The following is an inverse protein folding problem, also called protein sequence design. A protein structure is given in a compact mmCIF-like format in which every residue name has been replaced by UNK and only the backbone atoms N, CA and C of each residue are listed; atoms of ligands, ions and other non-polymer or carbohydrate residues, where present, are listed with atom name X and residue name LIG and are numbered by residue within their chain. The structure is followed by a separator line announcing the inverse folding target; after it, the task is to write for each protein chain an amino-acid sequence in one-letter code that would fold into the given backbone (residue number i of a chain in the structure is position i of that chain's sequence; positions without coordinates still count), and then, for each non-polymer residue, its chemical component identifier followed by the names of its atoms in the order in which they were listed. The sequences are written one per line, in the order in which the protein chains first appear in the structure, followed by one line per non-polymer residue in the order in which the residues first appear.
data_IF_651060187166
#
_entry.id   IF_651060187166
#
_cell.length_a   1.000
_cell.length_b   1.000
_cell.length_c   1.000
_cell.angle_alpha   90.00
_cell.angle_beta   90.00
_cell.angle_gamma   90.00
#
_symmetry.space_group_name_H-M   'P 1'
#
loop_
_entity.id
_entity.type
_entity.pdbx_description
1 polymer ?
#
# COMPACT_ATOMS: atom_id res chain seq x y z
N UNK A 1 -6.11 70.58 33.23
CA UNK A 1 -5.41 68.93 33.13
C UNK A 1 -6.06 67.87 33.16
N UNK A 2 -6.12 67.39 31.97
CA UNK A 2 -7.03 66.22 31.48
C UNK A 2 -5.92 65.12 30.98
N UNK A 3 -5.97 63.84 31.51
CA UNK A 3 -5.11 63.11 31.43
C UNK A 3 -5.52 62.21 30.18
N UNK A 4 -4.89 61.89 28.59
CA UNK A 4 -5.05 60.81 27.84
C UNK A 4 -5.03 59.64 28.32
N UNK A 5 -5.45 59.03 28.55
CA UNK A 5 -5.72 57.29 28.45
C UNK A 5 -5.60 56.71 27.17
N UNK A 6 -4.12 55.99 26.91
CA UNK A 6 -3.29 55.39 26.24
C UNK A 6 -4.22 54.16 25.60
N UNK A 7 -5.06 53.49 25.05
CA UNK A 7 -5.40 52.11 24.54
C UNK A 7 -4.77 51.45 23.89
N UNK A 8 -3.62 50.77 24.11
CA UNK A 8 -2.66 49.69 23.77
C UNK A 8 -3.55 48.44 23.32
N UNK A 9 -4.31 48.44 22.21
CA UNK A 9 -4.76 47.78 21.16
C UNK A 9 -3.65 46.07 20.62
N UNK A 10 -3.16 45.77 21.69
CA UNK A 10 -2.35 44.29 21.42
C UNK A 10 -3.29 43.56 20.34
N UNK A 11 -3.10 43.74 19.00
CA UNK A 11 -3.31 42.97 17.89
C UNK A 11 -2.41 41.30 17.67
N UNK A 12 -3.99 40.67 19.29
CA UNK A 12 -3.83 39.12 18.79
C UNK A 12 -3.70 38.50 17.55
N UNK A 13 -2.72 38.25 17.13
CA UNK A 13 -2.36 37.54 15.84
C UNK A 13 -3.39 36.51 16.36
N UNK A 14 -4.07 35.90 14.98
CA UNK A 14 -4.94 34.87 15.36
C UNK A 14 -3.87 33.48 14.90
N UNK A 15 -4.02 32.46 16.16
CA UNK A 15 -3.08 31.46 16.43
C UNK A 15 -3.61 30.55 15.01
N UNK A 16 -2.66 30.22 14.20
CA UNK A 16 -3.14 29.30 13.14
C UNK A 16 -3.63 27.94 13.83
N UNK A 17 -4.54 27.77 12.87
CA UNK A 17 -5.52 26.63 13.97
C UNK A 17 -4.52 25.39 13.56
N UNK A 18 -4.06 25.16 14.88
CA UNK A 18 -3.33 23.42 14.59
C UNK A 18 -3.91 22.70 14.30
N UNK A 19 -3.02 22.17 12.85
CA UNK A 19 -3.61 21.05 11.84
C UNK A 19 -3.69 20.04 12.76
N UNK A 20 -4.51 19.21 13.07
CA UNK A 20 -4.81 18.30 14.34
C UNK A 20 -4.06 16.64 13.80
N UNK A 21 -2.98 16.92 14.29
CA UNK A 21 -1.90 15.53 14.26
C UNK A 21 -2.76 14.48 13.56
N UNK A 22 -3.02 14.15 13.05
CA UNK A 22 -4.06 12.87 12.72
C UNK A 22 -3.06 11.75 13.75
N UNK A 23 -3.56 11.35 14.68
CA UNK A 23 -2.46 10.80 15.51
C UNK A 23 -2.42 9.03 14.74
N UNK A 24 -1.20 9.11 14.32
CA UNK A 24 -0.52 8.03 13.58
C UNK A 24 -0.90 6.47 14.49
N UNK A 25 -1.35 5.71 14.14
CA UNK A 25 -1.36 4.19 14.44
C UNK A 25 -0.34 3.47 15.08
N UNK A 26 0.46 3.59 16.21
CA UNK A 26 1.63 2.67 15.94
C UNK A 26 1.80 1.81 15.29
N UNK A 27 3.24 1.44 14.46
CA UNK A 27 3.79 -0.17 14.12
C UNK A 27 2.91 -0.63 12.83
N UNK A 28 2.31 0.61 12.19
CA UNK A 28 1.56 -0.08 11.18
C UNK A 28 2.48 0.61 9.76
N UNK A 29 3.40 1.22 9.67
CA UNK A 29 4.48 1.34 9.04
C UNK A 29 5.70 0.34 9.06
N UNK A 30 5.75 0.25 10.16
CA UNK A 30 6.57 -0.60 10.42
C UNK A 30 6.38 -2.79 9.83
N UNK A 31 4.94 -2.47 9.86
CA UNK A 31 4.42 -3.50 9.08
C UNK A 31 4.53 -4.11 7.59
N UNK A 32 4.26 -2.47 7.77
CA UNK A 32 4.08 -2.24 5.89
C UNK A 32 6.06 -1.92 5.48
N UNK A 33 6.95 -1.99 6.48
CA UNK A 33 8.45 -1.98 5.65
C UNK A 33 8.71 -3.40 5.42
N UNK A 34 8.59 -4.10 7.17
CA UNK A 34 8.72 -5.69 6.52
C UNK A 34 7.71 -6.34 5.64
N UNK A 35 6.87 -5.76 4.58
CA UNK A 35 5.89 -6.53 3.78
C UNK A 35 6.76 -5.78 2.84
N UNK A 36 7.40 -4.98 2.08
CA UNK A 36 7.40 -4.49 1.35
C UNK A 36 8.87 -5.08 1.15
N UNK A 37 9.75 -4.96 2.24
CA UNK A 37 11.20 -5.83 1.95
C UNK A 37 11.26 -7.20 1.49
N UNK A 38 10.15 -8.25 2.16
CA UNK A 38 10.02 -9.36 1.98
C UNK A 38 9.25 -9.90 0.29
N UNK A 39 8.39 -8.38 0.02
CA UNK A 39 8.11 -8.31 -1.71
C UNK A 39 9.26 -8.23 -2.28
N UNK A 40 10.23 -7.43 -1.98
CA UNK A 40 11.49 -6.91 -2.54
C UNK A 40 12.48 -8.35 -3.23
N UNK A 41 12.44 -8.44 -1.51
CA UNK A 41 13.47 -9.89 -1.61
C UNK A 41 12.93 -11.15 -2.49
N UNK A 42 11.53 -11.47 -2.61
CA UNK A 42 10.93 -12.37 -3.26
C UNK A 42 11.61 -12.54 -4.76
N UNK A 43 11.05 -10.56 -5.31
CA UNK A 43 11.35 -10.76 -6.88
C UNK A 43 13.34 -10.94 -6.95
N UNK A 44 13.85 -9.98 -6.39
CA UNK A 44 15.28 -9.74 -6.52
C UNK A 44 15.98 -10.75 -6.43
N UNK A 45 15.71 -11.64 -5.31
CA UNK A 45 16.38 -12.63 -4.87
C UNK A 45 15.78 -13.90 -3.86
N UNK A 46 14.87 -14.81 -5.17
CA UNK A 46 13.42 -15.72 -4.38
C UNK A 46 14.29 -16.61 -3.87
N UNK A 47 15.39 -17.01 -3.62
CA UNK A 47 15.73 -17.82 -2.85
C UNK A 47 15.85 -17.46 -1.45
N UNK A 48 16.36 -16.68 -1.39
CA UNK A 48 16.29 -15.57 0.06
C UNK A 48 15.25 -15.77 1.05
N UNK A 49 13.49 -15.02 0.06
CA UNK A 49 12.71 -15.25 0.49
C UNK A 49 11.76 -15.65 -0.54
N UNK A 50 11.33 -16.95 -0.66
CA UNK A 50 10.25 -17.53 -1.59
C UNK A 50 8.82 -17.30 -1.20
N UNK A 51 8.47 -17.22 -0.13
CA UNK A 51 7.18 -16.83 0.20
C UNK A 51 6.93 -15.18 0.34
N UNK A 52 7.74 -14.38 -0.11
CA UNK A 52 7.81 -13.13 0.38
C UNK A 52 6.71 -12.27 -0.50
N UNK A 53 5.78 -12.82 -1.58
CA UNK A 53 5.04 -12.86 -2.30
C UNK A 53 3.82 -12.49 -1.65
N UNK A 54 3.50 -13.25 -0.03
CA UNK A 54 2.60 -12.91 1.38
C UNK A 54 2.85 -11.70 1.26
N UNK A 55 4.08 -10.55 1.41
CA UNK A 55 3.98 -9.45 1.89
C UNK A 55 3.06 -8.74 0.67
N UNK A 56 2.47 -8.90 -0.34
CA UNK A 56 0.76 -8.23 -0.43
C UNK A 56 -0.21 -8.44 0.31
N UNK A 57 -0.29 -9.47 0.50
CA UNK A 57 -1.73 -10.10 1.67
C UNK A 57 -1.41 -9.05 2.96
N UNK A 58 -0.48 -8.72 3.17
CA UNK A 58 -0.36 -8.17 4.52
C UNK A 58 -0.98 -6.66 4.11
N UNK A 59 -0.06 -6.36 2.97
CA UNK A 59 -0.73 -5.27 2.17
C UNK A 59 -2.25 -4.73 2.24
N UNK A 60 -2.91 -5.68 1.84
CA UNK A 60 -4.12 -6.09 1.68
C UNK A 60 -5.02 -5.67 3.14
N UNK A 61 -4.38 -6.55 4.54
CA UNK A 61 -4.86 -6.23 5.67
C UNK A 61 -4.95 -4.90 5.71
N UNK A 62 -3.94 -4.00 5.90
CA UNK A 62 -3.28 -3.40 6.79
C UNK A 62 -4.22 -2.07 5.83
N UNK A 63 -4.14 -1.84 4.55
CA UNK A 63 -5.17 -1.44 3.66
C UNK A 63 -6.58 -1.22 4.06
N UNK A 64 -7.18 -2.22 4.10
CA UNK A 64 -8.65 -2.24 4.31
C UNK A 64 -8.97 -2.08 5.96
N UNK A 65 -8.23 -2.23 7.08
CA UNK A 65 -8.14 -1.59 7.85
C UNK A 65 -8.24 -0.08 8.41
N UNK A 66 -6.86 0.48 7.58
CA UNK A 66 -6.44 1.75 7.53
C UNK A 66 -7.42 2.68 7.13
N UNK A 67 -8.08 2.31 5.45
CA UNK A 67 -9.41 3.25 4.67
C UNK A 67 -10.47 2.77 5.56
N UNK A 68 -11.11 1.60 6.29
CA UNK A 68 -12.01 1.86 7.36
C UNK A 68 -11.89 2.57 8.53
N UNK A 69 -10.66 2.73 9.06
CA UNK A 69 -10.77 3.60 10.39
C UNK A 69 -10.58 5.07 9.73
N UNK A 70 -10.30 5.48 8.47
CA UNK A 70 -10.36 6.55 8.54
C UNK A 70 -11.84 7.15 8.01
N UNK A 71 -12.64 6.66 7.29
CA UNK A 71 -13.74 6.87 6.95
C UNK A 71 -14.52 6.52 8.32
N UNK A 72 -14.88 5.90 9.02
CA UNK A 72 -14.82 5.83 10.74
C UNK A 72 -14.26 7.52 11.54
N UNK A 73 -13.55 7.45 11.38
CA UNK A 73 -13.27 8.73 12.07
C UNK A 73 -13.68 10.10 11.12
N UNK A 74 -13.79 9.81 9.96
CA UNK A 74 -14.44 11.05 9.13
C UNK A 74 -16.03 10.97 10.11
N UNK A 75 -16.56 10.16 9.56
CA UNK A 75 -17.85 10.63 10.48
C UNK A 75 -18.28 10.83 11.73
N UNK A 76 -17.16 9.96 12.79
CA UNK A 76 -17.32 10.29 14.40
C UNK A 76 -17.02 11.52 13.99
N UNK A 77 -16.20 12.48 13.60
CA UNK A 77 -15.95 14.02 13.45
C UNK A 77 -16.89 14.44 12.95
N UNK A 78 -17.53 14.21 11.84
CA UNK A 78 -18.59 15.15 10.80
C UNK A 78 -19.58 15.25 10.63
N UNK A 79 -20.31 13.45 11.25
CA UNK A 79 -21.18 13.13 11.86
C UNK A 79 -21.55 12.03 10.27
N UNK A 80 -20.61 12.66 9.06
CA UNK A 80 -21.08 11.83 7.46
C UNK A 80 -19.80 11.45 7.32
N UNK A 81 -19.58 10.37 6.21
CA UNK A 81 -18.87 10.01 5.13
C UNK A 81 -18.98 11.00 3.87
N UNK A 82 -17.61 11.62 3.79
CA UNK A 82 -17.59 11.99 2.37
C UNK A 82 -16.67 11.35 1.02
N UNK A 83 -17.90 10.64 0.60
CA UNK A 83 -17.08 9.63 -0.86
C UNK A 83 -15.69 10.53 -1.56
N UNK A 84 -16.74 11.66 -2.35
CA UNK A 84 -15.87 12.57 -3.32
C UNK A 84 -14.46 12.73 -2.67
N UNK A 85 -14.46 13.22 -1.61
CA UNK A 85 -13.43 14.15 -0.50
C UNK A 85 -12.14 12.48 -0.65
N UNK A 86 -12.91 11.62 0.02
CA UNK A 86 -12.20 10.36 0.38
C UNK A 86 -11.18 10.20 -1.27
N UNK A 87 -12.17 9.50 -2.50
CA UNK A 87 -12.00 9.28 -3.91
C UNK A 87 -10.41 10.69 -4.02
N UNK A 88 -10.77 11.76 -3.72
CA UNK A 88 -9.62 12.65 -4.20
C UNK A 88 -8.51 12.44 -3.54
N UNK A 89 -8.49 12.35 -1.78
CA UNK A 89 -7.23 12.10 -1.30
C UNK A 89 -6.61 10.96 -1.35
N UNK A 90 -7.06 10.03 -2.07
CA UNK A 90 -6.80 8.93 -2.53
C UNK A 90 -6.10 9.07 -3.96
N UNK A 91 -6.73 9.72 -4.85
CA UNK A 91 -6.19 10.20 -6.30
C UNK A 91 -4.87 11.19 -5.88
N UNK A 92 -5.05 11.83 -4.98
CA UNK A 92 -3.77 12.95 -4.61
C UNK A 92 -2.24 11.79 -4.33
N UNK A 93 -2.90 10.89 -3.27
CA UNK A 93 -1.77 10.08 -2.84
C UNK A 93 -1.01 8.78 -4.06
N UNK A 94 -1.85 8.46 -4.95
CA UNK A 94 -1.88 7.14 -5.89
C UNK A 94 -1.23 8.11 -7.10
N UNK A 95 -2.12 8.62 -8.11
CA UNK A 95 -2.46 8.76 -9.09
C UNK A 95 -0.58 9.29 -9.50
N UNK A 96 -0.39 10.36 -8.59
CA UNK A 96 1.62 11.24 -9.30
C UNK A 96 2.38 9.90 -9.77
N UNK A 97 2.44 9.38 -8.39
CA UNK A 97 3.63 8.52 -8.30
C UNK A 97 3.33 6.86 -9.45
N UNK A 98 2.24 6.80 -9.54
CA UNK A 98 1.81 5.43 -10.44
C UNK A 98 2.12 6.37 -12.31
N UNK A 99 1.57 7.76 -12.05
CA UNK A 99 1.66 7.72 -13.67
C UNK A 99 3.57 8.00 -13.84
N UNK A 100 4.05 8.87 -12.78
CA UNK A 100 5.62 8.57 -12.99
C UNK A 100 6.34 7.50 -13.34
N UNK A 101 5.54 6.45 -12.65
CA UNK A 101 6.37 4.88 -12.49
C UNK A 101 5.89 4.52 -14.15
N UNK A 102 4.91 4.54 -14.47
CA UNK A 102 4.27 3.91 -16.11
C UNK A 102 4.33 4.94 -16.99
N UNK A 103 4.80 5.74 -16.81
CA UNK A 103 5.83 6.98 -17.96
C UNK A 103 7.09 6.86 -17.90
N UNK A 104 7.84 6.75 -17.38
CA UNK A 104 9.06 6.45 -17.10
C UNK A 104 9.49 5.38 -17.43
N UNK A 105 9.18 3.97 -17.00
CA UNK A 105 9.36 2.72 -17.01
C UNK A 105 8.95 2.98 -19.09
N UNK A 106 7.82 2.71 -19.17
CA UNK A 106 7.45 2.69 -20.38
C UNK A 106 7.97 3.67 -21.43
N UNK A 107 8.68 4.31 -21.18
CA UNK A 107 9.49 5.16 -22.08
C UNK A 107 10.98 4.41 -22.11
N UNK A 108 11.49 3.88 -21.12
CA UNK A 108 12.49 3.28 -21.31
C UNK A 108 12.38 2.01 -21.61
N UNK A 109 11.68 1.16 -21.57
CA UNK A 109 11.21 -0.25 -22.14
C UNK A 109 11.02 0.32 -23.55
N UNK A 110 10.67 1.56 -24.15
CA UNK A 110 10.94 2.05 -25.96
C UNK A 110 12.03 1.73 -26.39
N UNK A 111 13.24 2.25 -25.19
CA UNK A 111 14.48 2.33 -26.03
C UNK A 111 15.13 1.12 -25.66
N UNK A 112 14.48 0.42 -24.72
CA UNK A 112 15.39 -1.37 -24.56
C UNK A 112 14.64 -2.16 -25.71
N UNK A 113 13.46 -1.87 -26.02
CA UNK A 113 13.08 -2.28 -27.28
C UNK A 113 12.86 -4.10 -26.32
N UNK A 114 12.49 -4.87 -27.85
CA UNK A 114 12.71 -6.51 -27.67
C UNK A 114 11.31 -7.05 -26.94
N UNK A 115 11.47 -8.06 -25.76
CA UNK A 115 10.05 -8.73 -25.24
C UNK A 115 9.52 -7.64 -23.90
N UNK A 116 9.93 -6.73 -23.30
CA UNK A 116 9.65 -5.71 -22.49
C UNK A 116 8.36 -4.88 -23.39
N UNK A 117 8.12 -4.97 -24.60
CA UNK A 117 7.46 -4.12 -25.00
C UNK A 117 6.12 -4.75 -25.54
N UNK A 118 6.19 -6.46 -25.67
CA UNK A 118 4.93 -7.21 -25.57
C UNK A 118 3.89 -6.82 -24.86
N UNK A 119 2.51 -6.59 -25.41
CA UNK A 119 1.03 -6.22 -24.41
C UNK A 119 1.60 -5.10 -23.68
N UNK A 120 2.98 -4.09 -24.23
CA UNK A 120 2.71 -2.65 -23.04
C UNK A 120 1.29 -1.63 -22.90
N UNK A 121 0.61 -2.13 -24.54
CA UNK A 121 0.06 -1.29 -24.39
C UNK A 121 -1.24 -1.64 -23.59
N UNK A 122 -1.71 -2.60 -24.05
CA UNK A 122 -2.78 -3.18 -22.80
C UNK A 122 -2.37 -2.79 -21.13
N UNK A 123 -1.26 -3.33 -20.71
CA UNK A 123 -0.79 -2.87 -19.31
C UNK A 123 -0.60 -1.94 -18.67
N UNK A 124 -0.31 -0.58 -19.90
CA UNK A 124 -0.65 0.65 -19.39
C UNK A 124 -1.91 0.99 -19.50
N UNK A 125 -3.07 0.38 -19.96
CA UNK A 125 -4.38 0.86 -20.10
C UNK A 125 -5.01 -0.09 -18.83
N UNK A 126 -4.82 -1.19 -18.49
CA UNK A 126 -5.05 -1.68 -17.24
C UNK A 126 -4.53 -1.40 -16.24
N UNK A 127 -3.38 -0.26 -15.93
CA UNK A 127 -2.87 0.40 -14.79
C UNK A 127 -3.61 1.42 -14.89
N UNK A 128 -3.61 2.27 -15.88
CA UNK A 128 -4.85 3.59 -15.79
C UNK A 128 -6.13 3.79 -15.42
N UNK A 129 -6.89 2.15 -16.13
CA UNK A 129 -7.85 1.46 -15.29
C UNK A 129 -8.10 1.00 -14.28
N UNK A 130 -7.16 0.68 -13.85
CA UNK A 130 -7.21 -0.17 -12.49
C UNK A 130 -7.30 -1.56 -12.89
N UNK A 131 -7.35 -2.15 -14.07
CA UNK A 131 -8.37 -3.73 -14.15
C UNK A 131 -7.11 -4.35 -14.71
N UNK A 132 -5.52 -3.88 -14.51
CA UNK A 132 -4.80 -4.89 -14.63
C UNK A 132 -4.90 -6.77 -14.40
N UNK A 133 -5.74 -6.83 -13.19
CA UNK A 133 -5.72 -8.13 -12.31
C UNK A 133 -6.45 -8.76 -13.18
N UNK A 134 -7.51 -8.22 -14.10
CA UNK A 134 -8.79 -8.95 -14.79
C UNK A 134 -7.68 -9.25 -16.62
N UNK A 135 -6.91 -8.00 -16.63
CA UNK A 135 -6.74 -7.93 -17.65
C UNK A 135 -5.30 -9.19 -17.72
N UNK A 136 -4.77 -9.88 -16.80
CA UNK A 136 -3.53 -11.16 -16.81
C UNK A 136 -4.54 -12.37 -16.85
N UNK A 137 -5.92 -11.87 -16.23
CA UNK A 137 -6.34 -13.34 -16.40
C UNK A 137 -7.21 -13.45 -17.71
N UNK A 138 -7.32 -12.90 -18.11
CA UNK A 138 -8.34 -12.78 -19.74
C UNK A 138 -7.02 -13.17 -20.25
N UNK A 139 -5.64 -12.48 -20.32
CA UNK A 139 -4.27 -12.92 -21.45
C UNK A 139 -3.81 -14.39 -20.85
N UNK A 140 -4.58 -14.80 -19.59
CA UNK A 140 -3.62 -16.19 -18.85
C UNK A 140 -2.57 -15.96 -18.58
N UNK A 141 -1.83 -15.23 -18.22
CA UNK A 141 -0.48 -14.69 -17.83
C UNK A 141 -0.49 -15.00 -16.04
N UNK A 142 0.61 -16.18 -16.19
CA UNK A 142 0.73 -16.22 -14.75
C UNK A 142 1.81 -15.29 -13.69
N UNK A 143 1.19 -15.19 -12.39
CA UNK A 143 2.15 -14.29 -11.41
C UNK A 143 3.20 -14.94 -11.44
N UNK A 144 3.08 -16.04 -11.28
CA UNK A 144 4.32 -16.95 -10.77
C UNK A 144 5.32 -17.54 -12.34
N UNK A 145 5.15 -17.14 -13.56
CA UNK A 145 5.50 -17.22 -14.50
C UNK A 145 7.27 -16.63 -14.71
N UNK A 146 8.33 -17.20 -15.08
CA UNK A 146 9.92 -16.61 -14.80
C UNK A 146 9.77 -16.50 -16.09
N UNK A 147 9.51 -16.86 -17.02
CA UNK A 147 9.49 -16.32 -18.57
C UNK A 147 9.01 -15.24 -19.02
N UNK A 148 9.05 -14.26 -20.11
CA UNK A 148 8.57 -12.96 -20.54
C UNK A 148 7.70 -12.16 -19.41
N UNK A 149 8.29 -11.71 -18.28
CA UNK A 149 7.58 -10.96 -17.25
C UNK A 149 6.76 -9.63 -18.03
N UNK A 150 6.12 -9.89 -17.79
CA UNK A 150 5.10 -8.62 -18.16
C UNK A 150 5.58 -7.16 -16.97
N UNK A 151 6.04 -6.02 -18.08
CA UNK A 151 6.70 -4.48 -16.97
C UNK A 151 5.71 -4.52 -16.12
N UNK A 152 5.09 -4.36 -15.45
CA UNK A 152 3.73 -3.88 -15.06
C UNK A 152 3.01 -4.87 -14.17
N UNK A 153 3.64 -6.15 -14.31
CA UNK A 153 3.11 -7.31 -13.56
C UNK A 153 2.62 -6.62 -11.81
N UNK A 154 3.31 -6.25 -11.41
CA UNK A 154 3.19 -5.62 -9.98
C UNK A 154 1.68 -4.73 -9.67
N UNK A 155 1.31 -4.00 -10.39
CA UNK A 155 0.20 -3.40 -10.86
C UNK A 155 -1.37 -4.18 -10.30
N UNK A 156 -1.24 -5.74 -10.19
CA UNK A 156 -2.39 -6.35 -10.47
C UNK A 156 -2.85 -6.24 -8.77
N UNK A 157 -2.03 -6.10 -7.62
CA UNK A 157 -2.58 -6.11 -6.47
C UNK A 157 -3.31 -4.44 -6.57
N UNK A 158 -2.44 -3.67 -6.69
CA UNK A 158 -3.18 -2.51 -6.88
C UNK A 158 -4.50 -2.14 -7.45
N UNK A 159 -4.59 -2.68 -8.51
CA UNK A 159 -6.07 -2.41 -9.19
C UNK A 159 -7.11 -3.04 -8.37
N UNK A 160 -6.33 -3.97 -7.78
CA UNK A 160 -7.61 -4.93 -6.29
C UNK A 160 -8.00 -3.95 -5.51
N UNK A 161 -6.96 -3.54 -5.01
CA UNK A 161 -6.90 -2.13 -3.58
C UNK A 161 -8.08 -1.42 -4.22
N UNK A 162 -7.57 -0.75 -5.63
CA UNK A 162 -8.61 0.44 -5.70
C UNK A 162 -9.61 0.15 -6.64
N UNK A 163 -10.18 -1.26 -6.88
CA UNK A 163 -11.52 -1.47 -7.03
C UNK A 163 -12.16 -1.83 -5.57
N UNK A 164 -11.31 -2.45 -4.52
CA UNK A 164 -12.09 -2.27 -3.32
C UNK A 164 -12.63 -0.81 -2.97
N UNK A 165 -11.45 0.04 -3.05
CA UNK A 165 -11.65 1.46 -2.75
C UNK A 165 -12.81 2.09 -3.29
N UNK A 166 -13.09 1.86 -4.71
CA UNK A 166 -14.06 2.66 -5.19
C UNK A 166 -15.21 2.21 -4.48
N UNK A 167 -15.75 0.72 -4.06
CA UNK A 167 -16.55 0.71 -3.74
C UNK A 167 -16.95 0.19 -2.09
N UNK A 168 -16.17 0.59 -1.34
CA UNK A 168 -16.07 0.07 0.09
C UNK A 168 -16.81 1.24 0.91
N UNK A 169 -16.58 2.75 0.53
CA UNK A 169 -16.98 3.84 1.19
C UNK A 169 -18.31 3.80 1.00
N UNK A 170 -19.19 3.42 0.27
CA UNK A 170 -20.87 2.85 -0.38
C UNK A 170 -21.18 1.76 0.73
N UNK A 171 -20.57 0.59 0.30
CA UNK A 171 -20.72 -0.50 1.28
C UNK A 171 -20.80 0.17 2.60
N UNK A 172 -19.97 0.58 3.43
CA UNK A 172 -20.04 1.15 4.42
C UNK A 172 -20.48 1.94 4.83
N UNK A 173 -20.97 2.85 3.95
CA UNK A 173 -22.58 4.02 4.63
C UNK A 173 -22.68 2.74 4.46
N UNK A 174 -23.77 2.00 3.50
CA UNK A 174 -24.80 0.89 3.88
C UNK A 174 -24.61 0.50 5.16
N UNK A 175 -23.66 0.05 5.53
CA UNK A 175 -23.38 -1.06 6.85
C UNK A 175 -23.77 -0.07 8.18
N UNK A 176 -23.44 1.07 8.00
CA UNK A 176 -23.94 1.97 8.99
C UNK A 176 -25.63 2.04 9.49
N UNK A 177 -25.76 1.87 8.55
CA UNK A 177 -27.96 1.90 8.71
C UNK A 177 -28.12 0.81 9.47
N UNK A 178 -26.91 -0.33 10.01
CA UNK A 178 -27.23 -2.24 10.63
C UNK A 178 -27.07 -1.15 11.84
N UNK A 179 -28.13 -1.30 13.03
CA UNK A 179 -27.68 -0.95 14.31
C UNK A 179 -26.50 -1.40 15.38
N UNK A 180 -26.68 -2.72 15.44
CA UNK A 180 -25.62 -3.23 15.82
C UNK A 180 -24.30 -3.52 14.98
N UNK A 181 -23.01 -3.12 15.91
CA UNK A 181 -21.99 -3.25 15.63
C UNK A 181 -21.31 -4.58 15.18
N UNK A 182 -21.51 -5.41 16.41
CA UNK A 182 -20.96 -6.94 15.89
C UNK A 182 -21.83 -7.61 15.13
N UNK A 183 -23.04 -7.07 14.51
CA UNK A 183 -23.61 -7.68 13.25
C UNK A 183 -23.37 -7.05 12.21
N UNK A 184 -22.30 -5.88 11.90
CA UNK A 184 -21.38 -5.11 10.91
C UNK A 184 -20.30 -5.62 10.67
N UNK A 185 -19.46 -6.58 11.89
CA UNK A 185 -18.12 -7.11 11.88
C UNK A 185 -18.96 -8.61 11.39
N UNK A 186 -19.62 -9.15 11.67
CA UNK A 186 -19.82 -10.72 10.91
C UNK A 186 -20.30 -10.67 9.85
N UNK A 187 -21.14 -9.48 9.03
CA UNK A 187 -20.95 -8.99 7.79
C UNK A 187 -19.65 -8.92 7.33
N UNK A 188 -18.95 -8.40 7.47
CA UNK A 188 -17.95 -8.56 6.91
C UNK A 188 -16.86 -9.23 7.16
N UNK A 189 -16.83 -10.11 8.00
CA UNK A 189 -16.13 -11.20 8.13
C UNK A 189 -16.85 -12.00 7.30
N UNK A 190 -18.08 -12.46 6.76
CA UNK A 190 -18.87 -13.73 6.22
C UNK A 190 -18.16 -13.04 4.50
N UNK A 191 -18.17 -11.28 4.29
CA UNK A 191 -17.23 -11.73 2.98
C UNK A 191 -16.04 -11.95 2.85
N UNK A 192 -15.40 -11.75 3.85
CA UNK A 192 -13.65 -12.05 3.74
C UNK A 192 -13.82 -13.55 3.41
N UNK A 193 -14.46 -14.05 5.00
CA UNK A 193 -14.87 -15.60 4.59
C UNK A 193 -14.98 -16.27 3.07
N UNK A 194 -16.20 -15.55 2.50
CA UNK A 194 -16.54 -15.84 1.32
C UNK A 194 -15.50 -15.82 0.19
N UNK A 195 -14.91 -14.83 0.25
CA UNK A 195 -13.60 -14.82 -0.70
C UNK A 195 -12.45 -15.55 -0.78
N UNK A 196 -12.45 -16.19 0.74
CA UNK A 196 -10.84 -16.87 0.46
C UNK A 196 -11.62 -18.27 0.62
N UNK A 197 -12.94 -18.64 0.45
CA UNK A 197 -13.48 -19.78 0.57
C UNK A 197 -13.59 -20.16 -1.08
N UNK A 198 -14.38 -18.73 -1.38
CA UNK A 198 -14.31 -18.82 -3.24
C UNK A 198 -12.69 -19.12 -3.92
N UNK A 199 -11.59 -18.88 -2.95
CA UNK A 199 -10.33 -18.98 -3.61
C UNK A 199 -9.84 -20.50 -3.18
N UNK A 200 -10.44 -20.79 -2.71
CA UNK A 200 -9.95 -22.57 -2.05
C UNK A 200 -10.61 -23.23 -3.21
N UNK A 201 -12.01 -22.99 -3.26
CA UNK A 201 -12.83 -24.29 -4.39
C UNK A 201 -12.50 -23.88 -5.37
N UNK A 202 -12.05 -22.70 -5.90
CA UNK A 202 -12.11 -22.58 -7.72
C UNK A 202 -10.77 -22.77 -7.91
N UNK A 203 -9.78 -23.02 -7.05
CA UNK A 203 -8.39 -23.64 -7.26
C UNK A 203 -8.44 -25.24 -7.56
N UNK A 204 -7.89 -25.64 -8.56
CA UNK A 204 -8.31 -27.32 -8.54
C UNK A 204 -6.33 -27.49 -9.13
N UNK A 205 -5.36 -28.14 -8.24
CA UNK A 205 -4.60 -28.75 -8.58
C UNK A 205 -4.81 -29.67 -9.56
N UNK A 206 -3.22 -29.61 -10.07
CA UNK A 206 -2.74 -29.51 -10.43
C UNK A 206 -2.20 -27.93 -11.05
N UNK A 207 -3.77 -27.07 -11.67
CA UNK A 207 -3.80 -26.41 -12.32
C UNK A 207 -3.28 -25.19 -11.91
N UNK A 208 -3.07 -24.15 -12.80
CA UNK A 208 -2.72 -23.05 -12.44
C UNK A 208 -3.39 -21.84 -11.64
N UNK A 209 -2.73 -21.06 -10.62
CA UNK A 209 -3.61 -20.25 -9.71
C UNK A 209 -3.89 -18.82 -10.05
N UNK A 210 -3.40 -18.87 -11.58
CA UNK A 210 -3.84 -16.93 -12.06
C UNK A 210 -4.84 -16.70 -11.95
N UNK A 211 -6.33 -17.25 -11.94
CA UNK A 211 -7.31 -17.01 -11.77
C UNK A 211 -7.96 -16.54 -10.53
N UNK A 212 -7.77 -17.31 -9.28
CA UNK A 212 -7.71 -17.24 -7.97
C UNK A 212 -6.70 -16.24 -7.49
N UNK A 213 -5.57 -16.15 -7.91
CA UNK A 213 -4.68 -15.53 -7.22
C UNK A 213 -4.99 -13.93 -7.85
N UNK A 214 -5.20 -13.87 -8.69
CA UNK A 214 -5.61 -12.05 -10.08
C UNK A 214 -7.17 -11.54 -9.56
N UNK A 215 -7.90 -12.71 -9.23
CA UNK A 215 -9.28 -12.43 -8.74
C UNK A 215 -9.72 -11.56 -7.75
N UNK A 216 -10.78 -10.52 -8.30
CA UNK A 216 -10.82 -9.61 -6.84
C UNK A 216 -12.03 -10.12 -6.30
N UNK A 217 -12.66 -11.12 -6.29
CA UNK A 217 -13.49 -11.98 -5.77
C UNK A 217 -13.08 -13.02 -4.83
N UNK A 218 -12.10 -13.68 -5.44
CA UNK A 218 -11.50 -15.03 -4.83
C UNK A 218 -10.26 -14.02 -3.56
N UNK A 219 -9.69 -12.92 -3.91
CA UNK A 219 -8.38 -12.30 -3.11
C UNK A 219 -8.18 -11.04 -2.74
N UNK A 220 -9.81 -10.59 -1.89
CA UNK A 220 -10.35 -9.76 -1.23
C UNK A 220 -10.34 -9.62 -0.17
N UNK A 221 -10.01 -11.19 0.53
CA UNK A 221 -10.94 -11.27 1.96
C UNK A 221 -9.06 -10.80 2.83
N UNK A 222 -8.29 -10.47 1.98
CA UNK A 222 -7.67 -9.57 3.71
C UNK A 222 -8.21 -7.95 3.37
N UNK A 223 -8.43 -7.68 2.75
CA UNK A 223 -9.27 -6.48 2.68
C UNK A 223 -10.29 -6.08 3.48
N UNK A 224 -11.10 -7.00 3.09
CA UNK A 224 -12.48 -7.28 3.84
C UNK A 224 -12.11 -7.73 5.60
N UNK A 225 -11.04 -8.41 5.84
CA UNK A 225 -10.89 -9.08 7.69
C UNK A 225 -10.32 -7.41 7.82
N UNK A 226 -9.22 -6.80 7.22
CA UNK A 226 -8.91 -5.48 7.96
C UNK A 226 -9.79 -4.35 8.23
N UNK A 227 -11.24 -4.68 7.30
CA UNK A 227 -11.81 -3.56 7.53
C UNK A 227 -12.84 -4.14 8.35
N UNK A 228 -12.91 -5.53 8.72
CA UNK A 228 -14.04 -5.91 10.17
C UNK A 228 -13.23 -5.57 11.02
N UNK A 229 -11.54 -6.33 11.31
CA UNK A 229 -11.07 -5.71 12.82
C UNK A 229 -11.05 -4.15 12.82
N UNK A 230 -11.39 -3.04 11.94
CA UNK A 230 -11.42 -1.85 11.96
C UNK A 230 -12.69 -1.54 12.81
N UNK A 231 -14.19 -1.78 12.56
CA UNK A 231 -15.22 -1.89 12.62
C UNK A 231 -15.18 -2.32 13.78
N UNK A 232 -14.44 -3.59 14.56
CA UNK A 232 -14.52 -4.37 15.38
C UNK A 232 -13.92 -3.59 16.86
N UNK A 233 -12.43 -2.22 16.54
CA UNK A 233 -12.16 -1.74 17.48
C UNK A 233 -12.73 0.00 17.46
N UNK A 234 -13.43 0.38 16.37
CA UNK A 234 -13.48 1.40 17.05
C UNK A 234 -14.58 2.06 17.99
N UNK A 235 -14.08 2.97 18.58
CA UNK A 235 -13.93 4.09 19.70
C UNK A 235 -13.72 2.80 20.77
N UNK A 236 -12.81 1.76 20.57
CA UNK A 236 -12.84 0.93 21.99
C UNK A 236 -11.46 0.49 22.19
N UNK A 237 -10.81 1.08 23.91
CA UNK A 237 -8.98 0.97 23.59
C UNK A 237 -9.61 -0.45 24.61
N UNK A 238 -8.58 -1.88 24.34
CA UNK A 238 -8.59 -2.68 25.64
C UNK A 238 -7.98 -1.96 26.90
N UNK A 239 -7.91 -2.82 27.59
CA UNK A 239 -7.64 -2.64 28.93
C UNK A 239 -5.83 -2.87 29.16
N UNK A 240 -5.00 -2.02 29.74
CA UNK A 240 -3.68 -2.08 29.95
C UNK A 240 -3.21 -3.34 29.82
N UNK A 241 -3.50 -4.68 30.88
CA UNK A 241 -3.47 -5.87 30.76
C UNK A 241 -3.33 -6.59 29.53
N UNK A 242 -4.84 -6.63 29.16
CA UNK A 242 -4.83 -7.23 27.58
C UNK A 242 -3.83 -6.86 26.54
N UNK A 243 -3.67 -5.22 26.47
CA UNK A 243 -3.22 -4.96 25.79
C UNK A 243 -1.50 -5.87 26.13
N UNK A 244 -1.18 -6.09 26.69
CA UNK A 244 0.26 -6.62 26.99
C UNK A 244 0.19 -8.46 26.40
N UNK A 245 -0.99 -8.73 26.67
CA UNK A 245 -1.01 -10.23 26.02
C UNK A 245 -1.56 -10.00 24.30
N UNK A 246 -2.04 -8.77 23.74
CA UNK A 246 -2.35 -8.75 22.39
C UNK A 246 -1.13 -8.33 21.66
N UNK A 247 -0.18 -7.40 22.55
CA UNK A 247 1.39 -7.33 21.67
C UNK A 247 2.20 -8.02 21.89
N UNK A 248 1.89 -9.25 23.09
CA UNK A 248 2.88 -10.71 22.57
C UNK A 248 2.13 -11.64 21.47
N UNK A 249 0.83 -12.11 21.50
CA UNK A 249 0.13 -12.90 20.38
C UNK A 249 0.49 -11.74 18.92
N UNK A 250 0.70 -9.89 18.83
CA UNK A 250 0.82 -9.60 17.81
C UNK A 250 2.57 -9.86 17.04
N UNK A 251 3.48 -10.22 18.21
CA UNK A 251 4.51 -10.52 18.30
C UNK A 251 4.91 -12.05 17.42
N UNK A 252 4.05 -12.71 18.39
CA UNK A 252 3.85 -14.10 17.40
C UNK A 252 3.90 -14.28 16.27
N UNK A 253 2.15 -13.97 15.84
CA UNK A 253 2.01 -13.32 14.56
C UNK A 253 2.78 -12.52 13.87
N UNK A 254 3.48 -11.37 13.59
CA UNK A 254 4.41 -10.94 13.30
C UNK A 254 5.96 -11.72 12.96
N UNK A 255 6.49 -12.23 13.47
CA UNK A 255 7.51 -13.07 13.40
C UNK A 255 6.87 -14.58 12.49
N UNK A 256 5.86 -15.12 12.80
CA UNK A 256 5.32 -16.50 12.08
C UNK A 256 5.07 -15.29 10.36
N UNK A 257 4.34 -14.51 10.52
CA UNK A 257 4.50 -13.81 8.88
C UNK A 257 6.05 -13.97 8.63
N UNK A 258 7.18 -13.65 9.30
CA UNK A 258 8.47 -13.31 8.65
C UNK A 258 8.66 -15.17 8.26
N UNK A 259 8.38 -15.80 9.12
CA UNK A 259 9.32 -17.04 8.98
C UNK A 259 8.09 -17.72 7.44
N UNK A 260 6.89 -17.55 7.75
CA UNK A 260 5.78 -18.17 6.50
C UNK A 260 7.03 -17.04 4.76
N UNK A 261 7.24 -16.10 5.12
CA UNK A 261 7.54 -15.13 3.71
C UNK A 261 9.30 -16.11 3.55
N UNK A 262 9.74 -16.46 4.30
CA UNK A 262 11.26 -17.12 4.05
C UNK A 262 11.41 -18.31 3.87
N UNK A 263 10.00 -19.47 4.25
CA UNK A 263 9.52 -20.54 4.00
C UNK A 263 8.41 -21.16 3.40
N UNK A 264 7.56 -20.65 2.71
CA UNK A 264 6.57 -20.77 2.14
C UNK A 264 6.21 -20.82 0.54
N UNK A 265 6.98 -21.62 -0.33
CA UNK A 265 6.70 -21.90 -1.53
C UNK A 265 5.75 -21.07 -2.67
N UNK A 266 5.68 -20.31 -3.41
CA UNK A 266 4.42 -20.24 -4.68
C UNK A 266 4.03 -21.40 -5.37
N UNK A 267 4.13 -22.75 -5.13
CA UNK A 267 3.87 -23.73 -5.71
C UNK A 267 2.93 -24.71 -4.58
N UNK A 268 3.29 -24.79 -3.44
CA UNK A 268 2.49 -25.00 -2.60
C UNK A 268 1.22 -25.06 -2.77
N UNK A 269 0.06 -25.88 -2.91
CA UNK A 269 -1.16 -25.85 -2.82
C UNK A 269 -1.94 -25.41 -1.32
N UNK A 270 -0.89 -25.86 -0.62
CA UNK A 270 -1.85 -25.04 0.93
C UNK A 270 -1.45 -22.84 0.51
N UNK A 271 -0.94 -22.36 -0.19
CA UNK A 271 -0.95 -21.21 -0.77
C UNK A 271 -2.75 -20.19 -0.38
N UNK A 272 -2.73 -20.85 -1.29
CA UNK A 272 -4.68 -21.22 -1.71
C UNK A 272 -5.77 -21.58 -0.95
N UNK A 273 -5.59 -23.10 -0.57
CA UNK A 273 -6.12 -23.75 0.55
C UNK A 273 -6.62 -22.70 1.79
N UNK A 274 -5.22 -22.05 1.95
CA UNK A 274 -5.97 -21.60 3.38
C UNK A 274 -4.47 -20.68 4.05
N UNK A 275 -3.34 -20.90 2.89
CA UNK A 275 -2.31 -20.00 3.43
C UNK A 275 -1.97 -18.64 3.74
N UNK A 276 -2.65 -18.07 2.40
CA UNK A 276 -3.23 -16.59 2.25
C UNK A 276 -4.15 -16.31 3.49
N UNK A 277 -4.96 -17.13 3.55
CA UNK A 277 -6.08 -16.51 4.66
C UNK A 277 -5.70 -16.61 5.98
N UNK A 278 -4.43 -17.54 6.15
CA UNK A 278 -4.37 -17.83 7.82
C UNK A 278 -2.88 -16.29 7.63
N UNK A 279 -2.04 -15.73 6.34
CA UNK A 279 -1.02 -14.68 6.60
C UNK A 279 -2.55 -13.24 7.00
N UNK A 280 -3.75 -13.14 6.37
CA UNK A 280 -4.57 -12.55 6.72
C UNK A 280 -4.88 -12.59 8.09
N UNK A 281 -5.06 -13.61 8.71
CA UNK A 281 -5.71 -13.36 10.53
C UNK A 281 -4.41 -13.18 10.94
N UNK A 282 -2.82 -13.56 10.67
CA UNK A 282 -1.69 -13.58 11.49
C UNK A 282 -1.48 -11.71 11.43
N UNK A 283 -1.89 -11.39 10.42
CA UNK A 283 -1.42 -9.60 10.04
C UNK A 283 -2.86 -9.02 10.97
N UNK A 284 -4.13 -9.15 11.04
CA UNK A 284 -4.96 -8.91 11.76
C UNK A 284 -4.37 -8.97 12.92
N UNK A 285 -3.91 -9.75 13.44
CA UNK A 285 -3.46 -9.89 15.09
C UNK A 285 -2.37 -9.41 15.51
N UNK A 286 -1.35 -9.25 14.33
CA UNK A 286 -0.36 -8.45 14.27
C UNK A 286 -0.70 -6.69 14.43
N UNK A 287 -1.57 -6.25 13.77
CA UNK A 287 -2.49 -4.97 13.66
C UNK A 287 -2.89 -4.59 15.05
N UNK A 288 -3.83 -5.66 15.67
CA UNK A 288 -4.08 -5.15 16.83
C UNK A 288 -3.46 -5.51 17.77
N UNK A 289 -2.25 -5.92 17.77
CA UNK A 289 -0.84 -6.17 18.85
C UNK A 289 -0.39 -4.54 18.86
N UNK A 290 0.01 -4.45 17.76
CA UNK A 290 0.99 -3.06 17.28
C UNK A 290 0.17 -1.84 18.07
N UNK A 291 -1.31 -1.88 17.61
CA UNK A 291 -1.81 -0.88 18.07
C UNK A 291 -2.06 -0.47 19.37
N UNK A 292 -2.38 -0.76 20.36
CA UNK A 292 -2.95 -1.42 21.36
C UNK A 292 -2.18 -0.19 22.02
N UNK A 293 -3.14 0.41 22.98
CA UNK A 293 -2.35 1.44 24.13
C UNK A 293 -0.99 0.69 24.99
N UNK A 294 -0.16 1.36 24.71
CA UNK A 294 1.35 1.25 25.27
C UNK A 294 2.37 -0.05 25.18
N UNK A 295 1.44 -0.72 23.74
CA UNK A 295 2.46 -1.52 23.01
C UNK A 295 3.85 -1.22 22.67
N UNK A 296 4.62 -2.25 23.16
CA UNK A 296 6.02 -2.47 22.91
C UNK A 296 6.21 -3.02 21.71
N UNK A 297 5.37 -3.84 21.18
CA UNK A 297 5.18 -4.02 19.27
C UNK A 297 5.49 -3.16 18.97
N UNK A 298 4.13 -2.26 18.84
CA UNK A 298 4.02 -0.54 18.63
C UNK A 298 5.27 0.05 18.59
N UNK A 299 5.66 0.48 19.25
CA UNK A 299 7.00 1.00 19.71
C UNK A 299 8.62 0.46 18.84
N UNK A 300 8.47 -0.80 18.66
CA UNK A 300 9.32 -1.70 18.20
C UNK A 300 9.52 -1.87 16.66
N UNK A 301 8.22 -1.78 16.43
CA UNK A 301 7.92 -1.31 14.88
C UNK A 301 8.23 0.14 14.11
N UNK A 302 7.73 1.17 15.06
CA UNK A 302 7.53 2.53 14.89
C UNK A 302 9.52 2.96 14.80
N UNK A 303 10.81 2.03 14.77
CA UNK A 303 11.71 2.60 14.67
C UNK A 303 12.34 3.80 13.64
N UNK A 304 13.59 4.00 13.70
CA UNK A 304 13.05 5.00 12.35
C UNK A 304 13.41 4.30 11.18
N UNK A 305 14.28 3.52 10.94
CA UNK A 305 14.50 2.86 9.50
C UNK A 305 13.40 1.91 9.07
N UNK A 306 12.60 1.24 9.58
CA UNK A 306 11.31 0.56 9.47
C UNK A 306 10.38 1.28 9.22
N UNK A 307 10.20 2.84 9.69
CA UNK A 307 9.36 3.89 9.75
C UNK A 307 9.68 4.72 8.52
N UNK A 308 10.61 4.90 7.69
CA UNK A 308 11.16 5.73 6.94
C UNK A 308 10.94 4.38 5.25
N UNK A 309 11.06 3.18 5.48
CA UNK A 309 11.08 2.20 4.74
C UNK A 309 9.44 2.32 4.90
N UNK A 310 8.67 2.09 5.74
CA UNK A 310 7.03 2.09 5.49
C UNK A 310 6.74 3.20 5.17
N UNK A 311 6.82 4.49 5.45
CA UNK A 311 6.45 5.84 4.74
C UNK A 311 6.28 5.96 3.51
N UNK A 312 7.43 4.96 2.55
CA UNK A 312 7.94 5.15 1.46
C UNK A 312 7.10 3.84 0.55
N UNK A 313 6.93 2.80 1.31
CA UNK A 313 6.43 1.83 0.94
C UNK A 313 5.65 1.67 -0.52
N UNK A 314 4.70 2.38 -0.44
CA UNK A 314 3.98 2.30 -1.67
C UNK A 314 4.80 2.81 -2.97
N UNK A 315 5.69 3.88 -3.00
CA UNK A 315 7.10 3.91 -3.93
C UNK A 315 7.90 2.71 -4.07
N UNK A 316 8.47 2.24 -3.22
CA UNK A 316 8.97 1.58 -3.21
C UNK A 316 8.16 0.00 -3.79
N UNK A 317 7.27 -0.38 -3.52
CA UNK A 317 6.22 -1.28 -4.17
C UNK A 317 6.10 -1.04 -5.82
N UNK A 318 6.01 0.12 -6.08
CA UNK A 318 5.61 0.54 -7.82
C UNK A 318 6.67 0.09 -7.80
N UNK A 319 8.53 0.86 -7.81
CA UNK A 319 9.20 0.74 -8.99
C UNK A 319 10.26 -0.11 -8.71
N UNK A 320 9.88 -1.49 -7.99
CA UNK A 320 11.15 -2.55 -7.87
C UNK A 320 10.74 -3.50 -8.67
N UNK A 321 9.68 -3.86 -9.89
CA UNK A 321 9.53 -4.71 -10.59
C UNK A 321 9.79 -3.94 -11.94
N UNK A 322 9.12 -3.23 -12.21
CA UNK A 322 9.72 -2.56 -13.47
C UNK A 322 10.72 -2.24 -13.50
N UNK A 323 11.43 -1.63 -12.53
CA UNK A 323 12.81 -1.61 -12.98
C UNK A 323 13.79 -3.02 -12.88
N UNK A 324 13.34 -3.66 -11.90
CA UNK A 324 14.13 -5.08 -12.14
C UNK A 324 13.41 -5.51 -13.75
N UNK A 325 13.06 -5.56 -13.72
CA UNK A 325 12.46 -6.05 -15.77
C UNK A 325 13.26 -5.54 -16.65
N UNK A 326 13.50 -4.02 -16.44
CA UNK A 326 14.32 -3.41 -17.28
C UNK A 326 15.60 -3.75 -17.35
N UNK A 327 16.35 -3.48 -15.86
CA UNK A 327 17.37 -3.99 -15.85
C UNK A 327 17.93 -5.69 -16.30
N UNK A 328 17.02 -6.58 -16.45
CA UNK A 328 17.20 -7.49 -16.64
C UNK A 328 17.52 -8.04 -18.47
N UNK A 329 16.22 -7.15 -18.96
CA UNK A 329 16.27 -7.01 -20.06
C UNK A 329 17.51 -6.24 -21.10
N UNK A 330 17.99 -5.09 -20.42
CA UNK A 330 18.78 -4.06 -20.82
C UNK A 330 20.49 -4.49 -20.67
N UNK A 331 20.70 -6.04 -19.42
CA UNK A 331 21.95 -5.89 -19.60
C UNK A 331 22.14 -7.55 -20.48
N UNK A 332 23.57 -7.17 -20.55
CA UNK A 332 23.74 -9.02 -21.57
C UNK A 332 23.61 -9.73 -20.46
N UNK A 333 23.13 -11.04 -21.31
CA UNK A 333 23.05 -12.52 -21.03
C UNK A 333 24.18 -13.05 -20.23
N UNK A 334 25.34 -13.33 -20.53
CA UNK A 334 26.48 -13.13 -19.54
C UNK A 334 26.81 -12.03 -18.19
N UNK A 335 26.01 -11.43 -18.03
CA UNK A 335 26.23 -10.85 -16.73
C UNK A 335 26.08 -11.32 -15.33
N UNK A 336 26.89 -11.17 -14.34
CA UNK A 336 26.50 -12.01 -13.11
C UNK A 336 25.46 -11.44 -12.55
N UNK A 337 24.48 -12.79 -12.13
CA UNK A 337 23.08 -12.80 -11.58
C UNK A 337 23.11 -11.69 -10.78
N UNK A 338 23.86 -11.13 -9.85
CA UNK A 338 23.51 -9.95 -9.14
C UNK A 338 23.20 -8.77 -9.63
N UNK A 339 24.13 -8.29 -10.11
CA UNK A 339 24.09 -7.25 -11.00
C UNK A 339 22.48 -6.90 -11.22
N UNK A 340 21.64 -6.84 -12.22
CA UNK A 340 20.13 -6.84 -12.36
C UNK A 340 19.66 -6.16 -11.13
N UNK A 341 19.75 -7.05 -10.09
CA UNK A 341 19.00 -6.92 -8.87
C UNK A 341 20.10 -6.29 -8.02
N UNK A 342 21.54 -5.73 -7.85
CA UNK A 342 21.82 -5.00 -6.93
C UNK A 342 21.25 -3.38 -7.53
N UNK A 343 21.54 -3.72 -9.00
CA UNK A 343 21.61 -2.17 -9.67
C UNK A 343 19.44 -1.71 -9.46
N UNK A 344 19.14 -2.39 -10.19
CA UNK A 344 17.44 -2.33 -9.90
C UNK A 344 17.10 -1.83 -8.16
N UNK A 345 18.08 -2.39 -6.95
CA UNK A 345 17.41 -1.76 -6.28
C UNK A 345 17.96 -0.71 -5.47
N UNK A 346 19.21 -0.08 -6.53
CA UNK A 346 19.62 1.25 -5.91
C UNK A 346 18.87 2.35 -6.26
N UNK A 347 18.38 2.21 -7.97
CA UNK A 347 17.84 2.64 -8.36
C UNK A 347 15.96 2.58 -8.46
N UNK A 348 15.41 1.80 -7.43
CA UNK A 348 14.10 1.39 -6.82
C UNK A 348 13.96 2.10 -5.26
N UNK A 349 15.14 1.84 -4.76
CA UNK A 349 15.90 2.94 -3.58
C UNK A 349 15.24 4.42 -3.75
N UNK A 350 16.16 5.19 -4.72
CA UNK A 350 16.62 5.91 -5.35
C UNK A 350 15.23 6.58 -6.07
N UNK A 351 14.57 6.42 -6.65
CA UNK A 351 13.40 6.70 -7.13
C UNK A 351 12.65 7.23 -6.42
N UNK A 352 12.37 5.75 -5.14
CA UNK A 352 11.15 6.06 -4.53
C UNK A 352 10.99 7.14 -3.47
N UNK A 353 12.52 7.32 -3.10
CA UNK A 353 12.61 8.44 -2.11
C UNK A 353 12.42 10.10 -3.05
N UNK A 354 12.98 9.94 -4.16
CA UNK A 354 12.86 11.26 -5.13
C UNK A 354 11.13 11.27 -5.29
N UNK A 355 10.47 10.38 -5.95
CA UNK A 355 8.75 10.42 -5.97
C UNK A 355 8.44 10.77 -4.74
N UNK A 356 8.56 10.35 -3.53
CA UNK A 356 7.90 10.82 -2.74
C UNK A 356 8.44 12.43 -2.01
N UNK A 357 9.43 12.37 -1.93
CA UNK A 357 10.35 14.26 -1.92
C UNK A 357 9.72 15.07 -2.60
N UNK A 358 9.83 14.97 -4.16
CA UNK A 358 9.18 16.22 -4.28
C UNK A 358 8.14 16.29 -5.39
N UNK A 359 7.09 14.73 -5.36
CA UNK A 359 5.96 14.69 -6.31
C UNK A 359 5.25 14.12 -5.00
N UNK A 360 4.85 13.06 -4.55
CA UNK A 360 3.69 12.53 -3.59
C UNK A 360 3.76 13.75 -2.23
N UNK A 361 4.46 14.03 -1.54
CA UNK A 361 4.50 15.10 -1.06
C UNK A 361 4.63 16.20 -1.01
N UNK A 362 4.22 17.45 -1.95
CA UNK A 362 3.65 18.46 -2.54
C UNK A 362 2.62 18.52 -2.77
N UNK A 363 1.94 17.19 -3.51
CA UNK A 363 0.98 16.88 -3.90
C UNK A 363 -0.37 16.45 -3.03
N UNK A 364 0.06 15.94 -2.00
CA UNK A 364 -0.69 15.69 -0.81
C UNK A 364 -0.78 16.75 0.04
N UNK A 365 -0.13 17.42 0.59
CA UNK A 365 0.00 19.06 0.91
C UNK A 365 -0.80 20.37 -0.14
N UNK A 366 0.02 20.39 -1.05
CA UNK A 366 -0.75 21.59 -2.09
C UNK A 366 -2.12 21.78 -2.95
N UNK A 367 -2.35 19.89 -3.06
CA UNK A 367 -2.96 19.53 -3.98
C UNK A 367 -2.42 19.68 -5.54
N UNK A 368 -2.91 18.52 -6.94
CA UNK A 368 -2.30 18.65 -7.92
C UNK A 368 -2.06 20.24 -8.57
N UNK A 369 -2.97 21.28 -8.26
CA UNK A 369 -2.63 22.48 -8.83
C UNK A 369 -1.33 23.63 -8.04
N UNK A 370 -1.40 23.03 -6.79
CA UNK A 370 -0.90 23.95 -5.92
C UNK A 370 1.38 22.93 -6.01
N UNK A 371 0.97 21.49 -6.44
CA UNK A 371 2.44 20.97 -6.57
C UNK A 371 2.54 21.34 -7.72
N UNK A 372 2.08 21.70 -8.95
CA UNK A 372 2.63 21.82 -10.16
C UNK A 372 2.94 23.11 -9.86
N UNK A 373 2.70 24.42 -9.13
CA UNK A 373 2.70 25.41 -9.19
C UNK A 373 3.83 25.67 -8.49
N UNK A 374 4.45 24.82 -7.20
CA UNK A 374 5.21 24.82 -6.66
C UNK A 374 6.78 24.58 -7.29
N UNK A 375 6.45 23.43 -8.50
CA UNK A 375 7.52 22.68 -8.92
C UNK A 375 8.16 24.20 -10.51
N UNK A 376 7.03 24.61 -10.78
CA UNK A 376 7.17 25.66 -11.82
C UNK A 376 8.08 26.85 -11.24
N UNK A 377 7.54 27.33 -10.03
CA UNK A 377 8.23 28.40 -9.20
C UNK A 377 9.63 27.78 -8.95
N UNK A 378 10.02 26.81 -8.66
CA UNK A 378 11.47 26.19 -8.24
C UNK A 378 12.19 26.14 -9.38
N UNK A 379 11.71 25.51 -10.85
CA UNK A 379 12.24 25.78 -11.97
C UNK A 379 13.07 27.00 -12.46
N UNK A 380 11.94 28.19 -12.25
CA UNK A 380 12.04 29.56 -12.39
C UNK A 380 13.45 30.37 -11.45
N UNK A 381 13.56 30.05 -10.62
CA UNK A 381 14.44 30.10 -9.88
C UNK A 381 15.89 29.54 -9.98
N UNK A 382 15.82 28.20 -10.52
CA UNK A 382 17.43 28.00 -10.75
C UNK A 382 17.18 28.38 -12.25
N UNK A 383 16.37 28.25 -13.38
CA UNK A 383 16.93 28.82 -14.51
C UNK A 383 17.69 30.63 -13.92
N UNK A 384 17.05 31.55 -13.24
CA UNK A 384 17.04 32.58 -13.18
C UNK A 384 18.24 32.66 -12.89
N UNK A 385 18.66 31.72 -11.28
CA UNK A 385 20.14 32.22 -10.73
C UNK A 385 20.94 31.49 -11.87
N UNK A 386 20.98 30.32 -12.97
CA UNK A 386 21.70 29.86 -14.06
C UNK A 386 22.68 30.98 -15.44
N UNK A 387 21.02 31.77 -15.18
CA UNK A 387 21.27 32.97 -16.14
C UNK A 387 22.10 34.30 -15.41
N UNK A 388 21.96 34.65 -13.81
CA UNK A 388 22.70 34.99 -13.63
C UNK A 388 23.57 35.19 -13.16
N UNK A 389 24.36 33.49 -13.27
CA UNK A 389 26.41 33.17 -13.31
C UNK A 389 26.56 33.18 -14.38
N UNK A 390 26.22 33.45 -15.61
CA UNK A 390 26.85 33.09 -16.54
C UNK A 390 26.81 34.36 -17.23
#
# INVERSE_FOLDING_TARGET
MSTAQSSDRSATIPSRPEAAVQRRLPGLDGLRAIAVIVVIAFHFVPAAAPGGYLGVDVFFVISGFLITTLLLRERSRTGRVSVPRFWLRRARRLLPALAVVVLTCGAAAAVIGGDVLVHLGSQVLGAATFSSNWLYIVQGTSYFATTSPELFRNLWSLAVEEQFYLLWPGLLILLLFVRWRWLRVVIVSLLAVSSAVAMALLFTPPGDATRVYYGTDTHSFGLALGAAVAIAIEGRMPARWLSRTLALIGAVAAGALVALALAMAPDDPFVTRGGLALVAALTALAIAGAISPGSWLGRGLDVAPLRWVGERSYGLYLWHWPVLVLFVAGLPVDAPWWVAPSAALAVTVAASWASYRWLELPVRQLGFRGAVASIAGKGRRVVAGAVAVA
#
